data_IF_399820377694
#
_entry.id   IF_399820377694
#
_cell.length_a   1.000
_cell.length_b   1.000
_cell.length_c   1.000
_cell.angle_alpha   90.00
_cell.angle_beta   90.00
_cell.angle_gamma   90.00
#
_symmetry.space_group_name_H-M   'P 1'
#
loop_
_entity.id
_entity.type
_entity.pdbx_description
1 polymer ?
#
# COMPACT_ATOMS: atom_id res chain seq x y z
N UNK A 1 0.79 -1.60 -15.35
CA UNK A 1 -0.57 -1.91 -14.27
C UNK A 1 0.46 -1.59 -12.74
N UNK A 2 -0.30 -0.36 -11.69
CA UNK A 2 0.20 -0.33 -10.42
C UNK A 2 -0.61 -1.79 -9.81
N UNK A 3 -0.74 -2.08 -8.53
CA UNK A 3 -1.46 -3.07 -7.80
C UNK A 3 -2.51 -2.57 -7.11
N UNK A 4 -2.78 -1.40 -7.39
CA UNK A 4 -4.14 -0.78 -6.63
C UNK A 4 -4.96 -1.47 -8.06
N UNK A 5 -4.61 -1.05 -9.24
CA UNK A 5 -5.56 -1.64 -10.42
C UNK A 5 -5.35 -2.87 -10.64
N UNK A 6 -4.15 -3.38 -10.42
CA UNK A 6 -4.50 -4.93 -10.40
C UNK A 6 -5.93 -5.82 -9.33
N UNK A 7 -6.37 -5.26 -8.74
CA UNK A 7 -7.08 -5.25 -7.73
C UNK A 7 -8.35 -4.93 -8.00
N UNK A 8 -8.47 -3.58 -8.37
CA UNK A 8 -9.58 -2.71 -8.95
C UNK A 8 -10.14 -4.20 -10.16
N UNK A 9 -9.45 -4.58 -11.02
CA UNK A 9 -9.57 -5.21 -11.80
C UNK A 9 -10.13 -6.97 -11.32
N UNK A 10 -9.81 -6.95 -10.49
CA UNK A 10 -10.41 -8.77 -9.89
C UNK A 10 -11.69 -8.60 -8.91
N UNK A 11 -12.41 -9.39 -8.86
CA UNK A 11 -13.57 -9.71 -8.27
C UNK A 11 -13.61 -9.76 -6.54
N UNK A 12 -12.58 -10.49 -6.50
CA UNK A 12 -11.76 -10.56 -5.27
C UNK A 12 -11.08 -9.73 -4.25
N UNK A 13 -10.21 -9.15 -5.24
CA UNK A 13 -9.14 -8.14 -4.57
C UNK A 13 -7.96 -9.09 -3.64
N UNK A 14 -7.80 -10.37 -4.30
CA UNK A 14 -6.66 -10.95 -3.38
C UNK A 14 -5.32 -11.41 -4.48
N UNK A 15 -4.22 -11.21 -3.99
CA UNK A 15 -3.11 -12.21 -5.11
C UNK A 15 -2.98 -13.39 -4.26
N UNK A 16 -2.61 -14.62 -4.66
CA UNK A 16 -2.07 -15.26 -4.18
C UNK A 16 -0.84 -15.25 -3.80
N UNK A 17 -1.36 -16.49 -2.38
CA UNK A 17 -0.53 -15.85 -0.71
C UNK A 17 0.90 -15.47 -1.27
N UNK A 18 2.23 -16.48 -2.32
CA UNK A 18 3.13 -16.59 -2.86
C UNK A 18 3.50 -15.49 -3.15
N UNK A 19 2.29 -14.71 -4.27
CA UNK A 19 2.87 -13.32 -5.06
C UNK A 19 2.56 -12.09 -4.25
N UNK A 20 1.51 -11.80 -3.05
CA UNK A 20 1.71 -11.35 -2.27
C UNK A 20 2.95 -11.19 -1.42
N UNK A 21 3.49 -12.59 -0.85
CA UNK A 21 5.06 -12.71 0.10
C UNK A 21 5.98 -12.00 -0.91
N UNK A 22 6.22 -12.25 -2.22
CA UNK A 22 7.19 -11.73 -2.95
C UNK A 22 6.86 -10.51 -3.47
N UNK A 23 5.75 -10.00 -3.71
CA UNK A 23 5.81 -8.29 -3.95
C UNK A 23 6.12 -7.85 -2.44
N UNK A 24 5.62 -8.09 -0.93
CA UNK A 24 5.88 -7.16 0.27
C UNK A 24 7.58 -7.54 0.37
N UNK A 25 8.21 -8.86 0.04
CA UNK A 25 9.93 -9.09 0.22
C UNK A 25 10.75 -8.09 -0.92
N UNK A 26 10.00 -7.51 -2.01
CA UNK A 26 10.46 -6.77 -2.95
C UNK A 26 10.39 -5.53 -2.37
N UNK A 27 9.20 -4.77 -2.17
CA UNK A 27 9.17 -3.62 -1.56
C UNK A 27 9.39 -3.23 -0.08
N UNK A 28 9.53 -4.02 1.22
CA UNK A 28 10.35 -3.62 1.78
C UNK A 28 12.09 -3.85 1.13
N UNK A 29 13.03 -4.75 0.24
CA UNK A 29 14.23 -4.38 -0.20
C UNK A 29 14.34 -2.89 -0.98
N UNK A 30 13.28 -2.70 -1.63
CA UNK A 30 13.35 -1.27 -2.41
C UNK A 30 13.59 -0.31 -1.63
N UNK A 31 12.57 -0.19 -0.57
CA UNK A 31 12.61 0.72 0.89
C UNK A 31 13.85 0.90 0.94
N UNK A 32 14.58 -0.23 1.85
CA UNK A 32 15.63 -0.72 2.13
C UNK A 32 17.17 0.38 1.49
N UNK A 33 16.98 -0.25 0.52
CA UNK A 33 17.67 0.15 -0.73
C UNK A 33 17.40 2.15 -0.89
N UNK A 34 16.34 2.54 -0.79
CA UNK A 34 16.24 3.87 -1.05
C UNK A 34 16.80 4.76 0.30
N UNK A 35 16.51 3.97 1.83
CA UNK A 35 16.82 4.72 2.97
C UNK A 35 18.10 4.37 3.23
N UNK A 36 19.07 3.50 2.72
CA UNK A 36 20.22 3.63 2.18
C UNK A 36 20.84 4.58 1.88
N UNK A 37 20.04 5.05 0.67
CA UNK A 37 20.69 6.17 -0.28
C UNK A 37 20.48 7.40 0.42
N UNK A 38 20.05 7.34 1.51
CA UNK A 38 19.06 8.91 2.62
C UNK A 38 18.04 9.48 1.86
N UNK A 39 17.39 8.50 1.01
CA UNK A 39 16.28 8.92 0.40
C UNK A 39 14.73 8.28 1.33
N UNK A 40 13.73 9.08 1.42
CA UNK A 40 12.47 8.64 2.19
C UNK A 40 11.64 9.29 0.81
N UNK A 41 10.87 7.87 0.18
CA UNK A 41 10.04 7.93 -0.53
C UNK A 41 8.76 9.07 -0.41
N UNK A 42 8.17 9.01 0.39
CA UNK A 42 6.99 10.04 1.60
C UNK A 42 5.68 9.62 1.15
N UNK A 43 5.29 8.73 -0.73
CA UNK A 43 3.99 8.56 -0.87
C UNK A 43 4.43 6.35 -1.32
N UNK A 44 4.24 5.80 -0.31
CA UNK A 44 4.14 4.39 -0.80
C UNK A 44 2.91 4.08 -0.72
N UNK A 45 2.45 3.48 -1.37
CA UNK A 45 0.99 2.92 -1.96
C UNK A 45 0.95 1.84 -3.19
N UNK A 46 -0.15 0.90 -2.89
CA UNK A 46 -0.31 -0.03 -4.08
C UNK A 46 -0.41 0.74 -5.22
N UNK A 47 -0.92 2.00 -5.55
CA UNK A 47 -1.32 2.84 -7.00
C UNK A 47 0.11 3.10 -7.20
N UNK A 48 1.35 3.79 -6.10
CA UNK A 48 2.62 3.92 -6.64
C UNK A 48 4.06 2.83 -7.07
N UNK A 49 3.19 1.02 -6.76
CA UNK A 49 3.95 0.20 -7.16
C UNK A 49 3.48 -0.62 -8.41
N UNK A 50 4.29 -0.45 -9.39
CA UNK A 50 4.12 -1.30 -10.46
C UNK A 50 4.37 -2.82 -11.16
N UNK A 51 3.46 -3.67 -11.35
CA UNK A 51 4.09 -4.79 -11.99
C UNK A 51 4.91 -4.61 -13.37
N UNK A 52 5.64 -4.64 -13.67
CA UNK A 52 6.58 -5.11 -14.80
C UNK A 52 5.66 -5.89 -15.61
N UNK A 53 5.97 -5.87 -16.96
CA UNK A 53 5.17 -5.98 -18.31
C UNK A 53 6.00 -7.25 -18.65
N UNK A 54 5.71 -8.73 -19.10
CA UNK A 54 6.99 -9.58 -19.36
C UNK A 54 7.62 -9.44 -20.23
N UNK A 55 8.98 -9.41 -20.62
CA UNK A 55 9.47 -9.62 -21.38
C UNK A 55 9.53 -9.38 -22.98
N UNK A 56 8.76 -10.50 -22.78
CA UNK A 56 8.06 -11.26 -24.48
C UNK A 56 7.42 -9.86 -25.05
N UNK A 57 6.98 -8.60 -24.32
CA UNK A 57 6.44 -7.83 -24.69
C UNK A 57 7.76 -6.60 -25.60
N UNK A 58 9.19 -6.80 -25.53
CA UNK A 58 9.78 -5.50 -25.42
C UNK A 58 9.98 -6.56 -26.87
N UNK A 59 9.91 -7.48 -27.41
CA UNK A 59 9.86 -7.82 -28.66
C UNK A 59 8.86 -7.72 -29.66
N UNK A 60 8.10 -7.15 -29.51
CA UNK A 60 6.89 -7.39 -30.04
C UNK A 60 7.41 -5.86 -31.13
N UNK A 61 6.89 -6.14 -32.75
CA UNK A 61 6.61 -5.01 -33.30
C UNK A 61 5.16 -3.95 -33.08
N UNK A 62 4.75 -3.09 -33.05
CA UNK A 62 3.63 -2.11 -33.14
C UNK A 62 2.66 -3.26 -33.88
N UNK A 63 3.07 -3.30 -34.82
CA UNK A 63 1.68 -4.66 -35.66
C UNK A 63 1.74 -5.38 -34.51
N UNK A 64 2.44 -6.56 -34.50
CA UNK A 64 2.08 -7.68 -33.49
C UNK A 64 1.26 -7.28 -32.25
N UNK A 65 2.11 -6.04 -31.60
CA UNK A 65 1.32 -5.78 -30.57
C UNK A 65 -0.05 -5.07 -31.15
N UNK A 66 -0.73 -4.65 -31.76
CA UNK A 66 -1.88 -4.50 -32.14
C UNK A 66 -2.98 -5.82 -32.90
N UNK A 67 -2.22 -6.36 -33.48
CA UNK A 67 -2.83 -7.54 -33.51
C UNK A 67 -3.34 -8.85 -32.38
N UNK A 68 -2.55 -8.30 -31.51
CA UNK A 68 -2.72 -9.15 -29.86
C UNK A 68 -3.36 -8.69 -29.15
N UNK A 69 -3.46 -7.03 -29.15
CA UNK A 69 -3.97 -6.66 -28.05
C UNK A 69 -5.20 -5.38 -28.50
N UNK A 70 -5.26 -5.28 -29.91
CA UNK A 70 -6.10 -4.53 -30.39
C UNK A 70 -5.66 -2.80 -31.46
N UNK A 71 -6.19 -2.62 -31.79
CA UNK A 71 -6.01 -1.17 -32.80
C UNK A 71 -5.95 0.11 -31.50
N UNK A 72 -5.58 0.96 -31.55
CA UNK A 72 -5.95 2.02 -30.49
C UNK A 72 -7.04 2.62 -30.76
N UNK A 73 -7.60 2.66 -29.82
CA UNK A 73 -9.04 3.79 -29.48
C UNK A 73 -8.93 4.47 -29.51
N UNK A 74 -9.93 5.66 -30.34
CA UNK A 74 -9.55 6.77 -30.41
C UNK A 74 -11.13 7.26 -29.73
N UNK A 75 -10.82 8.77 -29.17
CA UNK A 75 -12.31 9.41 -28.86
C UNK A 75 -12.18 10.26 -29.15
N UNK A 76 -13.52 11.19 -29.36
CA UNK A 76 -13.42 12.35 -29.67
C UNK A 76 -13.37 13.36 -28.28
N UNK A 77 -12.29 14.44 -28.22
CA UNK A 77 -12.01 15.39 -27.34
C UNK A 77 -13.29 16.45 -27.57
N UNK A 78 -13.89 16.77 -26.17
CA UNK A 78 -15.55 17.76 -26.36
C UNK A 78 -15.60 18.20 -25.18
N UNK A 79 -15.60 19.89 -25.47
CA UNK A 79 -15.85 20.81 -24.48
C UNK A 79 -16.80 20.41 -23.67
N UNK A 80 -17.03 20.56 -22.60
CA UNK A 80 -17.99 20.34 -21.37
C UNK A 80 -19.31 21.19 -21.58
N UNK A 81 -18.59 22.50 -22.14
CA UNK A 81 -20.12 23.64 -22.45
C UNK A 81 -20.62 23.39 -24.16
N UNK A 82 -19.96 22.41 -24.50
CA UNK A 82 -20.38 21.74 -25.97
C UNK A 82 -19.38 22.90 -26.95
N UNK A 83 -18.81 24.30 -26.78
CA UNK A 83 -18.39 25.22 -27.81
C UNK A 83 -17.17 24.62 -28.45
N UNK A 84 -16.72 24.72 -29.47
CA UNK A 84 -15.84 24.38 -30.35
C UNK A 84 -14.33 24.26 -30.11
N UNK A 85 -13.67 23.18 -30.11
CA UNK A 85 -11.71 23.11 -29.33
C UNK A 85 -11.28 24.77 -29.60
N UNK A 86 -10.59 25.11 -29.10
CA UNK A 86 -10.18 26.06 -29.12
C UNK A 86 -8.91 25.78 -30.03
N UNK A 87 -8.01 26.70 -30.89
CA UNK A 87 -6.67 26.02 -31.62
C UNK A 87 -5.66 26.21 -31.13
N UNK A 88 -5.12 24.61 -31.25
CA UNK A 88 -4.06 23.94 -30.71
C UNK A 88 -4.16 22.58 -29.69
N UNK A 89 -5.65 22.55 -29.83
CA UNK A 89 -6.17 21.35 -29.17
C UNK A 89 -6.34 20.40 -30.05
N UNK A 90 -5.80 19.31 -29.62
CA UNK A 90 -6.32 17.73 -30.01
C UNK A 90 -7.62 17.73 -30.49
N UNK A 91 -8.23 17.48 -31.56
CA UNK A 91 -9.27 16.83 -31.48
C UNK A 91 -9.57 15.43 -31.53
N UNK A 92 -8.77 14.51 -31.05
CA UNK A 92 -8.78 12.95 -30.56
C UNK A 92 -8.31 13.03 -29.75
N UNK A 93 -8.45 12.24 -28.31
CA UNK A 93 -7.83 11.27 -27.55
C UNK A 93 -7.44 10.03 -27.64
N UNK A 94 -6.04 9.39 -27.92
CA UNK A 94 -6.09 7.64 -27.73
C UNK A 94 -6.64 7.52 -26.34
N UNK A 95 -7.11 6.55 -26.11
CA UNK A 95 -7.50 5.89 -24.70
C UNK A 95 -6.38 4.59 -24.21
N UNK A 96 -5.49 4.95 -23.40
CA UNK A 96 -5.02 3.77 -22.80
C UNK A 96 -5.35 2.92 -22.94
N UNK A 97 -4.84 1.48 -23.57
CA UNK A 97 -4.83 0.08 -23.35
C UNK A 97 -4.47 -0.49 -22.22
N UNK A 98 -5.60 -1.24 -21.56
CA UNK A 98 -5.50 -1.96 -20.23
C UNK A 98 -4.66 -3.18 -20.78
N UNK A 99 -3.58 -3.18 -20.60
CA UNK A 99 -2.94 -4.45 -20.61
C UNK A 99 -2.52 -5.24 -19.17
N UNK A 100 -3.44 -5.28 -18.03
CA UNK A 100 -3.33 -5.59 -16.64
C UNK A 100 -4.00 -7.36 -16.45
N UNK A 101 -4.13 -7.45 -15.24
CA UNK A 101 -4.37 -8.97 -15.31
C UNK A 101 -5.32 -8.41 -13.92
N UNK A 102 -6.21 -9.36 -13.49
CA UNK A 102 -6.77 -9.26 -11.94
C UNK A 102 -6.04 -9.73 -10.70
N UNK A 103 -5.91 -9.26 -9.91
CA UNK A 103 -4.88 -9.79 -8.69
C UNK A 103 -4.69 -11.17 -8.60
N UNK A 104 -5.51 -12.11 -8.60
CA UNK A 104 -5.55 -13.64 -8.77
C UNK A 104 -4.97 -14.20 -9.69
N UNK A 105 -5.05 -13.56 -10.77
CA UNK A 105 -4.59 -14.27 -12.19
C UNK A 105 -2.97 -13.66 -12.41
N UNK A 106 -2.32 -12.68 -11.40
CA UNK A 106 -0.93 -12.60 -11.14
C UNK A 106 -0.16 -13.81 -10.88
N UNK A 107 0.58 -14.33 -11.80
CA UNK A 107 1.05 -15.50 -11.16
C UNK A 107 2.66 -15.05 -10.84
N UNK A 108 3.29 -16.41 -9.98
CA UNK A 108 4.32 -16.00 -8.91
C UNK A 108 5.90 -15.18 -10.36
N UNK A 109 6.22 -16.01 -11.11
CA UNK A 109 6.71 -15.45 -12.95
C UNK A 109 6.74 -14.17 -12.95
N UNK A 110 5.83 -13.31 -13.20
CA UNK A 110 5.37 -12.15 -13.14
C UNK A 110 5.41 -11.40 -11.64
N UNK A 111 5.06 -11.45 -10.95
CA UNK A 111 5.89 -10.92 -9.48
C UNK A 111 6.65 -9.97 -9.70
N UNK A 112 6.89 -9.59 -10.82
CA UNK A 112 8.00 -8.79 -10.04
C UNK A 112 7.67 -7.11 -10.34
N UNK A 113 8.21 -6.41 -9.56
CA UNK A 113 7.77 -4.83 -9.28
C UNK A 113 8.87 -3.97 -9.33
N UNK A 114 8.43 -2.41 -9.66
CA UNK A 114 8.91 -1.43 -9.25
C UNK A 114 8.40 -0.47 -8.62
N UNK A 115 8.89 0.10 -7.84
CA UNK A 115 8.39 1.52 -7.24
C UNK A 115 8.60 2.71 -7.86
N UNK A 116 7.39 3.30 -8.34
CA UNK A 116 7.31 4.62 -9.12
C UNK A 116 7.24 5.87 -8.47
N UNK A 117 6.75 7.26 -8.61
CA UNK A 117 6.22 8.42 -8.38
C UNK A 117 7.20 9.00 -6.96
N UNK A 118 8.44 9.18 -7.54
CA UNK A 118 9.17 10.51 -6.68
C UNK A 118 8.99 11.58 -6.45
N UNK A 119 8.10 11.80 -7.05
CA UNK A 119 7.56 13.36 -6.62
C UNK A 119 7.49 13.97 -5.50
N UNK A 120 6.87 13.08 -4.37
CA UNK A 120 7.43 13.07 -3.03
C UNK A 120 8.58 13.34 -2.25
N UNK A 121 9.58 12.32 -3.01
CA UNK A 121 10.44 12.37 -2.23
C UNK A 121 11.28 13.44 -2.01
N UNK A 122 12.39 12.84 -0.89
CA UNK A 122 13.51 14.04 -0.10
C UNK A 122 14.07 13.34 0.79
N UNK A 123 15.31 14.15 1.10
CA UNK A 123 16.19 13.76 1.88
C UNK A 123 16.15 14.20 3.20
N UNK A 124 15.96 13.43 4.36
CA UNK A 124 15.76 14.01 5.61
C UNK A 124 17.18 15.05 5.73
N UNK A 125 18.18 14.92 5.31
CA UNK A 125 19.56 15.33 5.65
C UNK A 125 19.80 16.75 5.12
N UNK A 126 19.07 16.81 4.17
CA UNK A 126 19.13 18.49 3.42
C UNK A 126 17.80 18.99 3.78
N UNK A 127 16.79 18.03 3.51
CA UNK A 127 15.17 18.63 3.24
C UNK A 127 14.22 19.06 4.82
N UNK A 128 13.68 19.39 5.15
CA UNK A 128 12.69 19.26 5.85
C UNK A 128 11.76 19.06 5.99
N UNK A 129 10.81 18.40 5.69
CA UNK A 129 9.61 18.21 5.73
C UNK A 129 8.52 18.03 6.92
N UNK A 130 7.18 18.92 7.20
CA UNK A 130 6.01 18.94 7.85
C UNK A 130 5.00 18.23 7.51
N UNK A 131 4.96 17.80 6.12
CA UNK A 131 3.21 17.55 6.12
C UNK A 131 3.98 16.11 4.90
N UNK A 132 2.71 15.48 4.64
CA UNK A 132 2.51 14.18 4.09
C UNK A 132 1.65 14.22 3.12
N UNK A 133 1.66 14.15 1.90
CA UNK A 133 0.89 14.17 0.48
C UNK A 133 0.11 12.65 -0.06
N UNK A 134 0.78 12.09 1.11
CA UNK A 134 0.12 10.36 1.12
C UNK A 134 -1.07 10.13 1.41
N UNK A 135 -1.97 9.47 0.58
CA UNK A 135 -3.56 9.06 0.58
C UNK A 135 -3.54 8.64 2.23
N UNK A 136 -4.95 9.77 2.56
CA UNK A 136 -5.15 10.35 3.74
C UNK A 136 -5.12 9.46 5.07
N UNK A 137 -5.90 8.32 4.66
CA UNK A 137 -5.76 6.66 5.08
C UNK A 137 -4.67 6.29 5.84
N UNK A 138 -3.42 6.84 5.01
CA UNK A 138 -1.95 6.14 5.33
C UNK A 138 -1.12 7.30 6.08
N UNK A 139 -1.77 8.38 6.45
CA UNK A 139 -0.57 9.46 6.53
C UNK A 139 0.01 9.21 8.19
N UNK A 140 0.86 8.70 8.40
CA UNK A 140 1.58 8.72 9.60
C UNK A 140 1.05 9.57 10.61
N UNK A 141 1.16 9.01 12.21
CA UNK A 141 0.10 9.54 13.10
C UNK A 141 0.89 11.12 13.35
N UNK A 142 2.36 10.76 13.22
CA UNK A 142 3.09 12.00 14.04
C UNK A 142 2.70 13.36 13.13
N UNK A 143 2.50 13.42 11.56
CA UNK A 143 2.28 14.32 11.12
C UNK A 143 1.25 15.12 11.51
N UNK A 144 0.18 14.37 12.78
CA UNK A 144 -0.92 15.50 13.02
C UNK A 144 -0.71 15.75 14.44
N UNK A 145 0.19 14.77 15.06
CA UNK A 145 0.30 14.66 16.74
C UNK A 145 1.95 15.55 17.05
N UNK A 146 2.79 15.58 15.91
CA UNK A 146 4.31 16.82 15.81
C UNK A 146 4.50 17.07 14.87
N UNK A 147 3.33 18.35 14.40
CA UNK A 147 3.54 19.11 13.17
C UNK A 147 4.93 19.91 12.67
N UNK A 148 5.55 20.30 13.88
CA UNK A 148 6.64 20.97 14.19
C UNK A 148 8.28 19.82 13.94
N UNK A 149 7.76 18.34 13.60
CA UNK A 149 9.06 17.65 13.29
C UNK A 149 8.88 17.08 12.12
N UNK A 150 10.38 17.09 11.84
CA UNK A 150 10.59 17.19 10.34
C UNK A 150 9.90 15.51 10.26
N UNK A 151 9.54 14.97 9.22
CA UNK A 151 9.27 13.56 8.74
C UNK A 151 10.48 13.08 7.87
N UNK A 152 10.90 11.76 8.78
CA UNK A 152 12.43 10.72 8.20
C UNK A 152 11.77 9.72 7.62
N UNK A 153 12.61 8.89 7.45
CA UNK A 153 12.76 7.64 7.03
C UNK A 153 11.71 6.60 7.76
N UNK A 154 11.48 6.36 9.44
CA UNK A 154 10.25 6.04 9.87
C UNK A 154 8.71 6.39 9.32
N UNK A 155 8.43 7.28 8.69
CA UNK A 155 7.44 7.84 7.56
C UNK A 155 7.23 6.60 6.45
N UNK A 156 7.64 6.23 5.87
CA UNK A 156 7.60 4.97 5.00
C UNK A 156 7.72 4.07 5.33
N UNK A 157 8.13 3.79 6.47
CA UNK A 157 7.96 2.19 7.67
C UNK A 157 6.57 2.11 7.79
N UNK A 158 5.63 3.42 8.17
CA UNK A 158 4.73 3.37 8.54
C UNK A 158 3.33 3.09 7.36
N UNK A 159 3.66 3.77 6.03
CA UNK A 159 2.84 4.01 5.09
C UNK A 159 3.57 1.90 4.14
N UNK A 160 4.19 1.71 4.51
CA UNK A 160 5.41 0.60 4.08
C UNK A 160 4.41 -0.78 4.48
N UNK A 161 3.76 -0.70 6.26
CA UNK A 161 3.38 -1.49 6.58
C UNK A 161 2.00 -1.47 6.14
N UNK A 162 1.08 -0.27 5.97
CA UNK A 162 -0.01 -0.32 5.28
C UNK A 162 -0.05 -0.92 4.45
N UNK A 163 0.77 -0.77 3.53
CA UNK A 163 1.01 -1.12 1.64
C UNK A 163 1.25 -2.58 2.19
N UNK A 164 2.05 -3.08 2.78
CA UNK A 164 2.12 -4.39 2.73
C UNK A 164 0.72 -5.63 3.34
N UNK A 165 0.68 -4.66 3.95
CA UNK A 165 -1.11 -5.02 4.68
C UNK A 165 -1.92 -5.46 3.28
N UNK A 166 -2.42 -4.16 2.58
CA UNK A 166 -2.74 -4.16 1.34
C UNK A 166 -2.73 -5.26 0.55
N UNK A 167 -1.46 -5.10 0.07
CA UNK A 167 -1.32 -6.26 -0.62
C UNK A 167 -1.59 -8.15 -0.21
N UNK A 168 -1.68 -8.20 1.18
CA UNK A 168 -1.71 -9.34 1.99
C UNK A 168 -3.58 -9.81 1.92
N UNK A 169 -4.15 -8.52 1.77
CA UNK A 169 -5.87 -8.13 2.21
C UNK A 169 -6.03 -8.10 1.36
N UNK A 170 -7.65 -8.26 1.03
CA UNK A 170 -8.56 -7.79 0.50
C UNK A 170 -9.02 -6.48 0.45
N UNK A 171 -9.05 -6.17 2.12
CA UNK A 171 -9.45 -4.68 2.11
C UNK A 171 -7.77 -4.02 2.42
N UNK A 172 -7.91 -2.64 2.85
CA UNK A 172 -6.91 -1.51 3.62
C UNK A 172 -6.85 -1.65 4.70
N UNK A 173 -6.11 -1.90 5.68
CA UNK A 173 -6.09 -1.54 7.04
C UNK A 173 -7.08 -0.59 7.77
N UNK A 174 -6.76 0.43 7.47
CA UNK A 174 -7.62 1.61 8.09
C UNK A 174 -8.73 1.95 6.68
N UNK A 175 -10.28 1.91 6.97
CA UNK A 175 -10.99 2.45 6.21
C UNK A 175 -11.56 4.00 6.41
N UNK A 176 -11.79 4.45 5.09
CA UNK A 176 -13.04 5.37 5.36
C UNK A 176 -13.11 6.72 4.44
N UNK A 177 -14.58 6.56 4.30
CA UNK A 177 -15.32 7.35 2.78
C UNK A 177 -14.69 8.99 3.54
N UNK A 178 -14.03 9.43 2.36
CA UNK A 178 -13.49 11.17 2.63
C UNK A 178 -13.15 11.17 3.85
N UNK A 179 -12.03 10.21 4.63
CA UNK A 179 -11.94 11.01 6.14
C UNK A 179 -11.73 12.07 6.34
N UNK A 180 -12.23 12.73 7.74
CA UNK A 180 -11.61 13.61 8.17
C UNK A 180 -10.22 13.08 9.29
N UNK A 181 -9.30 14.15 9.38
CA UNK A 181 -8.04 13.45 10.55
C UNK A 181 -8.61 12.97 11.75
N UNK A 182 -9.54 13.16 12.30
CA UNK A 182 -10.07 12.58 13.76
C UNK A 182 -10.81 11.46 13.22
N UNK A 183 -10.82 10.89 12.14
CA UNK A 183 -11.97 10.11 11.69
C UNK A 183 -10.30 8.85 11.72
N UNK A 184 -9.02 9.09 11.02
CA UNK A 184 -8.17 8.51 10.59
C UNK A 184 -7.27 8.26 12.18
N UNK A 185 -7.15 9.14 13.18
CA UNK A 185 -6.81 8.94 14.32
C UNK A 185 -7.59 7.97 14.97
N UNK A 186 -9.16 7.73 14.96
CA UNK A 186 -10.06 6.61 15.74
C UNK A 186 -10.06 5.58 15.53
N UNK A 187 -9.57 5.15 13.84
CA UNK A 187 -8.94 3.98 13.05
C UNK A 187 -7.76 3.82 13.40
N UNK A 188 -6.82 4.13 14.04
CA UNK A 188 -5.82 4.09 14.08
C UNK A 188 -6.29 3.73 15.82
N UNK A 189 -6.90 4.11 16.30
CA UNK A 189 -7.21 3.84 17.93
C UNK A 189 -7.63 2.50 18.10
N UNK A 190 -8.96 2.28 17.34
CA UNK A 190 -9.89 0.85 16.97
C UNK A 190 -8.64 -0.17 16.81
N UNK A 191 -7.18 0.18 16.34
CA UNK A 191 -6.81 -0.95 15.62
C UNK A 191 -5.30 -1.36 16.73
N UNK A 192 -5.07 -0.51 17.41
CA UNK A 192 -3.63 -0.27 18.13
C UNK A 192 -4.10 -0.58 19.74
N UNK A 193 -5.16 0.10 19.98
CA UNK A 193 -5.50 0.68 21.56
C UNK A 193 -5.42 2.23 21.35
N UNK A 194 -4.88 3.07 22.98
CA UNK A 194 -4.98 4.13 23.58
C UNK A 194 -3.43 4.53 22.99
N UNK A 195 -3.83 5.71 22.22
CA UNK A 195 -2.61 6.61 21.88
C UNK A 195 -1.65 6.63 23.33
N UNK A 196 0.24 7.16 22.55
CA UNK A 196 0.93 7.52 23.64
C UNK A 196 -0.13 8.86 25.04
N UNK A 197 0.47 9.28 26.01
CA UNK A 197 0.03 9.93 26.78
C UNK A 197 -0.44 11.46 26.33
N UNK A 198 0.97 12.09 25.83
CA UNK A 198 0.95 13.31 24.81
C UNK A 198 0.39 13.24 23.74
N UNK A 199 0.04 12.31 23.66
CA UNK A 199 -0.58 12.69 22.08
C UNK A 199 -2.35 11.85 21.88
N UNK A 200 -2.92 11.44 23.00
CA UNK A 200 -3.62 11.10 23.41
C UNK A 200 -4.85 12.57 24.20
N UNK A 201 -3.60 13.12 25.15
CA UNK A 201 -4.14 14.06 25.69
C UNK A 201 -4.37 15.50 24.32
N UNK A 202 -3.51 15.60 23.53
CA UNK A 202 -3.83 16.63 22.28
C UNK A 202 -5.22 16.11 21.55
N UNK A 203 -5.67 15.12 21.34
CA UNK A 203 -6.48 14.47 20.62
C UNK A 203 -7.73 14.90 21.31
N UNK A 204 -8.45 16.66 20.94
CA UNK A 204 -9.58 17.19 21.68
C UNK A 204 -10.68 16.13 21.42
N UNK A 205 -11.35 16.07 19.70
CA UNK A 205 -12.19 14.93 19.92
C UNK A 205 -12.27 13.54 19.92
N UNK A 206 -11.35 13.06 20.70
CA UNK A 206 -11.27 11.56 21.27
C UNK A 206 -12.57 11.10 22.32
N UNK A 207 -13.24 12.03 22.98
CA UNK A 207 -14.27 11.83 23.89
C UNK A 207 -15.65 11.52 22.97
N UNK A 208 -15.77 11.76 21.88
CA UNK A 208 -16.50 11.52 20.99
C UNK A 208 -16.54 10.01 20.39
N UNK A 209 -15.62 9.76 20.92
CA UNK A 209 -15.64 7.62 20.00
C UNK A 209 -14.94 6.76 21.89
N UNK A 210 -14.62 7.51 22.90
CA UNK A 210 -13.80 6.68 23.62
C UNK A 210 -13.63 7.28 24.81
N UNK A 211 -13.98 6.46 26.00
CA UNK A 211 -13.43 6.91 27.45
C UNK A 211 -12.36 7.12 27.35
N UNK A 212 -11.63 7.87 28.94
CA UNK A 212 -10.71 8.38 28.95
C UNK A 212 -9.57 7.76 29.23
N UNK A 213 -9.81 6.21 29.46
CA UNK A 213 -9.14 4.98 29.42
C UNK A 213 -8.82 4.71 28.11
N UNK A 214 -9.01 4.98 27.01
CA UNK A 214 -9.08 4.28 26.05
C UNK A 214 -9.93 3.37 25.27
N UNK A 215 -11.15 3.29 25.87
CA UNK A 215 -12.01 1.97 25.82
C UNK A 215 -13.40 2.58 24.89
N UNK A 216 -13.73 2.52 23.90
CA UNK A 216 -14.84 2.34 23.05
C UNK A 216 -15.87 2.78 23.67
N UNK A 217 -16.81 3.66 22.94
CA UNK A 217 -18.43 4.20 23.39
C UNK A 217 -19.23 2.92 22.96
N UNK A 218 -19.57 2.37 23.70
CA UNK A 218 -20.77 1.48 23.09
C UNK A 218 -20.08 0.14 22.59
N UNK A 219 -21.40 -0.84 21.61
CA UNK A 219 -21.02 -2.42 21.41
C UNK A 219 -20.79 -1.60 19.84
N UNK A 220 -20.55 -1.04 19.17
CA UNK A 220 -20.23 -0.65 17.73
C UNK A 220 -19.14 -0.58 17.13
N UNK A 221 -19.45 -1.64 16.09
CA UNK A 221 -18.15 -1.96 14.68
C UNK A 221 -16.54 -1.05 15.10
N UNK A 222 -16.13 -1.40 15.67
CA UNK A 222 -14.71 -1.47 16.33
C UNK A 222 -14.06 -2.33 15.78
N UNK A 223 -12.78 -2.39 15.18
CA UNK A 223 -12.60 -3.82 14.46
C UNK A 223 -11.02 -3.62 15.33
N UNK A 224 -10.64 -4.72 16.55
CA UNK A 224 -9.88 -4.86 17.06
C UNK A 224 -8.75 -5.25 15.76
N UNK A 225 -7.01 -5.53 15.84
CA UNK A 225 -6.03 -5.62 14.63
C UNK A 225 -6.65 -7.22 14.64
N UNK A 226 -6.31 -8.05 15.73
CA UNK A 226 -7.02 -9.61 15.13
C UNK A 226 -7.88 -9.35 14.15
N UNK A 227 -9.25 -8.71 14.65
CA UNK A 227 -10.42 -8.93 13.75
C UNK A 227 -10.58 -8.42 12.60
N UNK A 228 -9.51 -7.14 12.18
CA UNK A 228 -9.34 -6.98 11.11
C UNK A 228 -8.52 -7.76 10.08
N UNK A 229 -7.34 -8.61 10.65
CA UNK A 229 -6.93 -9.53 9.96
C UNK A 229 -7.59 -10.90 9.26
N UNK A 230 -8.89 -11.36 10.75
CA UNK A 230 -9.24 -12.29 10.03
C UNK A 230 -10.48 -11.65 8.92
N UNK A 231 -11.26 -10.01 9.10
CA UNK A 231 -12.16 -10.06 8.26
C UNK A 231 -11.11 -9.90 6.89
N UNK A 232 -9.89 -9.02 7.04
CA UNK A 232 -9.73 -8.43 5.70
C UNK A 232 -8.75 -9.76 4.53
N UNK A 233 -8.16 -10.57 5.82
CA UNK A 233 -7.40 -11.84 4.88
C UNK A 233 -7.53 -12.95 5.08
N UNK A 234 -8.01 -13.66 6.30
CA UNK A 234 -8.35 -14.88 6.69
C UNK A 234 -9.60 -15.14 6.03
N UNK A 235 -10.70 -15.11 6.50
CA UNK A 235 -12.02 -15.10 5.49
C UNK A 235 -12.06 -15.06 4.49
N UNK A 236 -12.40 -14.10 3.70
CA UNK A 236 -11.94 -13.71 2.12
C UNK A 236 -11.23 -14.85 1.81
N UNK A 237 -10.22 -15.02 1.75
CA UNK A 237 -9.58 -16.60 1.43
C UNK A 237 -10.17 -17.27 1.52
N UNK A 238 -10.37 -17.80 2.58
CA UNK A 238 -11.40 -18.83 3.20
C UNK A 238 -13.06 -19.08 1.99
N UNK A 239 -13.40 -17.65 1.86
CA UNK A 239 -14.41 -17.97 0.96
C UNK A 239 -14.52 -17.26 -0.62
N UNK A 240 -13.27 -17.52 -1.30
CA UNK A 240 -12.65 -17.72 -2.35
C UNK A 240 -12.04 -18.85 -3.11
N UNK A 241 -11.86 -19.75 -2.09
CA UNK A 241 -10.90 -21.06 -1.98
C UNK A 241 -9.91 -20.59 -2.19
N UNK A 242 -9.00 -19.88 -1.60
CA UNK A 242 -7.47 -19.63 -1.92
C UNK A 242 -7.19 -20.15 -0.69
N UNK A 243 -5.52 -20.25 -0.87
CA UNK A 243 -5.02 -20.72 0.52
C UNK A 243 -4.88 -19.70 1.17
N UNK A 244 -5.27 -20.42 2.65
CA UNK A 244 -5.62 -19.12 4.30
C UNK A 244 -3.66 -19.14 4.37
N UNK A 245 -3.38 -18.14 5.32
CA UNK A 245 -2.21 -17.99 5.99
C UNK A 245 -2.18 -19.28 7.36
N UNK A 246 -0.94 -19.79 7.44
CA UNK A 246 -0.95 -20.92 8.68
C UNK A 246 -0.78 -19.63 9.70
N UNK A 247 -1.34 -20.66 10.61
CA UNK A 247 -0.72 -19.86 11.99
C UNK A 247 0.06 -19.07 12.80
N UNK A 248 1.26 -19.87 12.54
CA UNK A 248 2.85 -19.85 12.68
C UNK A 248 3.35 -17.97 11.80
N UNK A 249 2.77 -18.22 10.62
CA UNK A 249 3.03 -17.15 9.66
C UNK A 249 2.03 -15.70 10.16
N UNK A 250 0.82 -15.95 10.35
CA UNK A 250 0.26 -14.93 11.10
C UNK A 250 0.67 -14.45 11.69
N UNK A 251 1.55 -15.10 12.80
CA UNK A 251 1.89 -14.68 13.73
C UNK A 251 3.14 -13.83 13.78
N UNK A 252 3.67 -14.07 13.30
CA UNK A 252 4.67 -13.93 12.47
C UNK A 252 4.66 -12.39 11.70
N UNK A 253 3.63 -12.31 10.53
CA UNK A 253 3.07 -11.38 10.13
C UNK A 253 3.23 -10.11 10.92
N UNK A 254 1.76 -10.47 11.81
CA UNK A 254 1.25 -9.27 12.73
C UNK A 254 2.09 -9.22 13.48
N UNK A 255 2.76 -9.47 13.97
CA UNK A 255 4.32 -9.30 14.72
C UNK A 255 5.25 -8.01 14.63
N UNK A 256 5.42 -8.47 13.12
CA UNK A 256 6.59 -7.55 12.13
C UNK A 256 5.67 -6.39 12.06
N UNK A 257 4.08 -6.23 11.41
CA UNK A 257 3.53 -5.20 11.36
C UNK A 257 3.31 -4.33 12.30
N UNK A 258 2.78 -4.76 14.05
CA UNK A 258 2.81 -4.00 14.97
C UNK A 258 3.98 -3.34 14.99
N UNK A 259 4.76 -3.71 14.96
CA UNK A 259 6.25 -2.98 15.60
C UNK A 259 6.78 -2.12 13.95
N UNK A 260 6.13 -2.01 12.88
CA UNK A 260 6.06 -0.84 11.60
C UNK A 260 5.49 -0.10 12.06
N UNK A 261 3.78 -0.11 12.83
CA UNK A 261 2.78 0.81 12.84
C UNK A 261 3.02 1.11 14.27
N UNK A 262 3.98 1.20 15.20
CA UNK A 262 4.35 1.76 16.21
C UNK A 262 4.10 3.52 16.39
N UNK A 263 3.44 3.51 17.08
CA UNK A 263 2.58 5.10 16.99
C UNK A 263 3.64 6.27 17.25
N UNK A 264 4.86 6.07 18.05
CA UNK A 264 6.27 6.81 17.71
C UNK A 264 6.76 6.40 17.24
N UNK A 265 7.57 7.56 15.99
CA UNK A 265 8.43 6.97 14.91
C UNK A 265 9.66 6.66 15.33
N UNK A 266 10.32 6.67 16.20
CA UNK A 266 11.32 6.33 17.21
C UNK A 266 11.29 4.79 17.20
N UNK A 267 10.40 4.07 17.66
CA UNK A 267 9.97 3.27 17.97
C UNK A 267 9.92 2.04 16.84
N UNK A 268 9.79 2.46 15.43
CA UNK A 268 9.30 1.76 14.24
C UNK A 268 11.13 0.71 14.16
N UNK A 269 10.66 -0.30 13.77
CA UNK A 269 12.35 -0.58 13.01
C UNK A 269 12.41 -0.17 12.01
N UNK A 270 13.72 0.21 11.45
CA UNK A 270 14.35 0.57 10.43
C UNK A 270 13.99 -0.33 8.88
N UNK A 271 14.25 0.06 7.94
CA UNK A 271 14.19 -0.92 6.68
C UNK A 271 15.00 -2.28 6.43
N UNK A 272 15.75 -1.63 7.42
CA UNK A 272 17.21 -2.94 7.17
C UNK A 272 16.98 -4.05 8.15
N UNK A 273 16.24 -3.27 9.52
CA UNK A 273 15.61 -3.90 10.33
C UNK A 273 14.70 -5.11 10.15
N UNK A 274 14.07 -4.40 9.67
CA UNK A 274 12.57 -5.36 8.82
C UNK A 274 12.73 -6.74 8.17
N UNK A 275 13.80 -6.56 7.06
CA UNK A 275 14.61 -7.79 6.38
C UNK A 275 15.14 -8.98 7.45
N UNK A 276 15.22 -8.36 8.88
CA UNK A 276 15.71 -9.60 9.90
C UNK A 276 14.49 -10.10 10.26
N UNK A 277 13.17 -9.37 10.06
CA UNK A 277 11.89 -10.13 10.75
C UNK A 277 11.45 -11.80 10.28
N UNK A 278 11.30 -12.77 11.40
CA UNK A 278 10.78 -13.84 11.13
C UNK A 278 9.86 -14.15 9.64
N UNK A 279 9.03 -13.32 9.65
CA UNK A 279 7.75 -13.34 8.72
C UNK A 279 8.79 -13.03 7.23
N UNK A 280 9.13 -12.07 7.19
CA UNK A 280 10.35 -12.32 5.80
C UNK A 280 11.28 -13.26 5.79
N UNK A 281 12.22 -13.48 6.54
CA UNK A 281 12.89 -14.58 6.36
C UNK A 281 12.22 -16.25 6.07
N UNK A 282 11.04 -16.39 6.99
CA UNK A 282 10.95 -17.71 6.45
C UNK A 282 9.44 -17.97 5.74
N UNK A 283 9.08 -16.95 5.00
CA UNK A 283 7.79 -16.95 3.97
C UNK A 283 7.94 -15.94 2.75
N UNK A 284 8.16 -14.91 2.99
CA UNK A 284 8.41 -13.39 2.07
C UNK A 284 9.44 -13.46 1.53
N UNK A 285 10.92 -13.92 1.66
CA UNK A 285 12.04 -13.97 0.87
C UNK A 285 12.26 -15.42 0.20
N UNK A 286 11.87 -16.54 0.83
CA UNK A 286 11.57 -18.12 0.33
C UNK A 286 10.64 -17.24 -1.05
N UNK A 287 9.41 -17.19 -1.13
CA UNK A 287 8.42 -16.83 -2.32
C UNK A 287 9.19 -15.60 -3.44
N UNK A 288 10.14 -14.99 -3.12
CA UNK A 288 10.96 -13.94 -4.11
C UNK A 288 12.06 -14.85 -4.60
N UNK A 289 12.23 -15.53 -3.97
CA UNK A 289 14.02 -16.41 -4.16
C UNK A 289 12.91 -17.70 -5.05
N UNK A 290 11.84 -18.06 -5.00
CA UNK A 290 11.27 -18.81 -6.28
C UNK A 290 10.87 -18.04 -7.27
N UNK A 291 10.09 -17.20 -7.61
CA UNK A 291 10.03 -16.30 -8.02
C UNK A 291 10.97 -15.97 -9.37
N UNK A 292 11.96 -15.39 -8.93
CA UNK A 292 13.06 -15.43 -9.64
C UNK A 292 13.93 -16.51 -10.40
N UNK A 293 13.77 -18.23 -9.75
CA UNK A 293 14.02 -19.21 -10.32
C UNK A 293 13.06 -19.51 -11.64
N UNK A 294 11.79 -19.39 -11.47
CA UNK A 294 10.75 -19.28 -12.31
C UNK A 294 11.24 -18.18 -13.10
N UNK A 295 11.60 -17.25 -13.43
CA UNK A 295 11.55 -16.40 -14.27
C UNK A 295 12.26 -17.11 -15.52
N UNK A 296 11.85 -16.91 -17.07
CA UNK A 296 11.61 -17.44 -18.14
C UNK A 296 12.80 -16.92 -18.38
#
# INVERSE_FOLDING_TARGET
>A
MNLAEAKDASSFRLFQLPVARAFSAQLVLAVAYLHSQGIVHADLHPGNILILLPESMDSLSPEQFYERHGQPHHEPVTCLDQRPLPDGVPTQAVVPVWLGKASEEVSLSEAQIVVTDFGESFMPATTARHHSNTPNMLVPPETYFEPKKSLSFSADIWTLACTIWEIIGQRPLFEGFNPSVDWVVKEHVDTFGKLPLPWWQKWESRSKWFNEDGTRHGITNSRPWVQRFTQSVQKPREEFNMQPMGDAERTAFLTMLRDMLAFEPEKRPSAGQIMEYEWLQQWALPDLSRMKQNMP
#
